data_IF_247157447830
#
_entry.id   IF_247157447830
#
_cell.length_a   1.000
_cell.length_b   1.000
_cell.length_c   1.000
_cell.angle_alpha   90.00
_cell.angle_beta   90.00
_cell.angle_gamma   90.00
#
_symmetry.space_group_name_H-M   'P 1'
#
loop_
_entity.id
_entity.type
_entity.pdbx_description
1 polymer ?
#
# COMPACT_ATOMS: atom_id res chain seq x y z
N UNK A 1 -48.75 -20.91 -24.20
CA UNK A 1 -49.15 -21.26 -23.07
C UNK A 1 -50.03 -22.65 -22.34
N UNK A 2 -49.53 -23.50 -21.74
CA UNK A 2 -50.27 -24.48 -21.75
C UNK A 2 -51.37 -24.74 -20.32
N UNK A 3 -52.70 -24.79 -20.42
CA UNK A 3 -53.74 -24.95 -19.85
C UNK A 3 -53.69 -25.63 -19.17
N UNK A 4 -53.33 -27.30 -19.31
CA UNK A 4 -53.16 -28.00 -18.52
C UNK A 4 -52.04 -27.90 -17.44
N UNK A 5 -50.75 -27.83 -17.56
CA UNK A 5 -49.57 -27.66 -16.81
C UNK A 5 -49.35 -26.25 -16.11
N UNK A 6 -50.57 -25.67 -16.39
CA UNK A 6 -50.70 -24.09 -16.11
C UNK A 6 -49.46 -23.08 -15.90
N UNK A 7 -48.56 -23.91 -17.46
CA UNK A 7 -47.56 -23.23 -17.44
C UNK A 7 -47.06 -22.10 -18.66
N UNK A 8 -46.64 -21.24 -18.38
CA UNK A 8 -46.41 -20.27 -20.14
C UNK A 8 -44.90 -20.10 -20.74
N UNK A 9 -44.14 -20.31 -21.56
CA UNK A 9 -43.19 -19.99 -21.83
C UNK A 9 -43.27 -18.46 -22.47
N UNK A 10 -42.17 -17.73 -21.83
CA UNK A 10 -42.46 -16.81 -23.09
C UNK A 10 -41.06 -16.04 -23.37
N UNK A 11 -40.60 -15.99 -24.79
CA UNK A 11 -39.39 -15.71 -25.18
C UNK A 11 -39.39 -14.19 -25.06
N UNK A 12 -38.41 -13.64 -24.20
CA UNK A 12 -37.93 -11.95 -24.43
C UNK A 12 -36.65 -11.72 -24.41
N UNK A 13 -35.83 -10.63 -24.94
CA UNK A 13 -34.79 -10.30 -25.01
C UNK A 13 -34.21 -9.57 -23.54
N UNK A 14 -33.33 -10.15 -23.39
CA UNK A 14 -32.59 -10.32 -22.03
C UNK A 14 -31.51 -8.74 -22.15
N UNK A 15 -31.85 -7.87 -23.32
CA UNK A 15 -30.97 -6.34 -22.96
C UNK A 15 -31.79 -5.44 -22.99
N UNK A 16 -33.44 -6.03 -22.93
CA UNK A 16 -34.40 -4.72 -23.03
C UNK A 16 -35.32 -5.22 -21.71
N UNK A 17 -35.85 -6.55 -21.22
CA UNK A 17 -36.54 -6.66 -20.13
C UNK A 17 -35.83 -7.30 -19.10
N UNK A 18 -35.98 -7.52 -17.60
CA UNK A 18 -35.92 -8.49 -16.83
C UNK A 18 -36.34 -9.41 -16.74
N UNK A 19 -36.28 -10.71 -16.27
CA UNK A 19 -37.38 -11.58 -16.00
C UNK A 19 -38.45 -10.97 -14.48
N UNK A 20 -37.87 -10.57 -13.60
CA UNK A 20 -38.77 -10.04 -12.37
C UNK A 20 -39.64 -8.66 -13.18
N UNK A 21 -39.20 -8.15 -14.18
CA UNK A 21 -40.22 -6.95 -14.58
C UNK A 21 -41.39 -7.59 -15.81
N UNK A 22 -41.01 -9.01 -16.27
CA UNK A 22 -41.96 -9.57 -16.99
C UNK A 22 -42.86 -10.05 -15.77
N UNK A 23 -42.55 -10.97 -14.56
CA UNK A 23 -43.12 -11.24 -13.77
C UNK A 23 -44.01 -9.91 -13.20
N UNK A 24 -43.60 -8.95 -12.78
CA UNK A 24 -44.32 -8.03 -12.20
C UNK A 24 -45.43 -6.90 -13.27
N UNK A 25 -44.93 -7.40 -14.42
CA UNK A 25 -46.02 -7.07 -15.38
C UNK A 25 -47.47 -8.22 -15.50
N UNK A 26 -46.69 -9.59 -15.12
CA UNK A 26 -47.94 -10.71 -15.45
C UNK A 26 -49.15 -10.08 -14.66
N UNK A 27 -48.21 -10.28 -12.86
CA UNK A 27 -48.94 -9.44 -11.76
C UNK A 27 -49.67 -9.01 -11.84
N UNK A 28 -49.53 -8.32 -12.59
CA UNK A 28 -50.54 -6.32 -12.46
C UNK A 28 -51.45 -7.07 -13.46
N UNK A 29 -51.35 -7.51 -13.97
CA UNK A 29 -52.94 -7.59 -15.45
C UNK A 29 -54.00 -8.19 -14.29
N UNK A 30 -54.03 -8.88 -13.19
CA UNK A 30 -54.97 -8.86 -11.92
C UNK A 30 -54.26 -9.32 -11.07
N UNK A 31 -54.03 -8.33 -10.47
CA UNK A 31 -53.23 -7.97 -8.77
C UNK A 31 -54.37 -9.09 -7.61
N UNK A 32 -53.57 -10.09 -7.38
CA UNK A 32 -53.88 -11.40 -6.36
C UNK A 32 -54.91 -12.24 -7.14
N UNK A 33 -54.86 -12.30 -8.10
CA UNK A 33 -55.27 -13.66 -9.13
C UNK A 33 -54.23 -14.68 -9.40
N UNK A 34 -53.32 -14.03 -9.97
CA UNK A 34 -51.96 -14.90 -10.42
C UNK A 34 -50.92 -14.22 -9.82
N UNK A 35 -50.19 -15.44 -9.35
CA UNK A 35 -48.85 -15.31 -9.25
C UNK A 35 -48.13 -15.75 -10.01
N UNK A 36 -46.78 -15.38 -10.26
CA UNK A 36 -45.47 -15.87 -10.89
C UNK A 36 -44.47 -16.86 -10.17
N UNK A 37 -44.06 -18.04 -10.02
CA UNK A 37 -42.97 -18.30 -9.30
C UNK A 37 -42.02 -18.74 -10.90
N UNK A 38 -40.86 -18.25 -10.79
CA UNK A 38 -39.73 -18.52 -11.53
C UNK A 38 -38.80 -19.81 -10.69
N UNK A 39 -39.09 -20.99 -11.70
CA UNK A 39 -37.78 -21.99 -11.21
C UNK A 39 -36.72 -21.59 -11.94
N UNK A 40 -35.67 -21.20 -11.06
CA UNK A 40 -34.25 -21.15 -11.27
C UNK A 40 -33.99 -22.33 -10.43
N UNK A 41 -33.61 -23.28 -10.95
CA UNK A 41 -32.86 -24.92 -10.71
C UNK A 41 -31.17 -24.54 -9.61
N UNK A 42 -31.79 -25.10 -8.53
CA UNK A 42 -30.95 -26.00 -7.73
C UNK A 42 -31.28 -25.99 -6.31
N UNK A 43 -30.85 -27.30 -5.73
CA UNK A 43 -31.98 -27.78 -4.29
C UNK A 43 -30.51 -27.70 -3.47
N UNK A 44 -30.61 -27.59 -1.78
CA UNK A 44 -31.53 -28.05 -0.62
C UNK A 44 -31.52 -27.56 0.21
N UNK A 45 -32.22 -27.57 1.06
CA UNK A 45 -32.81 -27.78 2.73
C UNK A 45 -31.18 -27.40 3.45
N UNK A 46 -31.79 -26.78 4.83
CA UNK A 46 -32.86 -26.65 5.35
C UNK A 46 -31.91 -25.65 7.02
N UNK A 47 -32.79 -25.27 7.93
CA UNK A 47 -34.41 -25.10 8.22
C UNK A 47 -34.65 -24.27 9.08
N UNK A 48 -36.07 -24.25 10.42
CA UNK A 48 -36.47 -23.23 10.48
C UNK A 48 -36.70 -23.60 12.04
N UNK A 49 -37.27 -23.45 13.14
CA UNK A 49 -38.69 -22.18 13.01
C UNK A 49 -38.38 -21.01 14.37
N UNK A 50 -39.92 -20.43 13.88
CA UNK A 50 -40.45 -19.65 14.87
C UNK A 50 -39.94 -18.26 15.73
N UNK A 51 -40.44 -16.95 15.67
CA UNK A 51 -42.00 -16.34 15.99
C UNK A 51 -42.18 -15.25 15.85
N UNK A 52 -43.17 -14.65 15.17
CA UNK A 52 -44.15 -13.27 15.45
C UNK A 52 -43.51 -12.08 15.67
N UNK A 53 -44.04 -10.96 15.74
CA UNK A 53 -45.19 -10.39 14.93
C UNK A 53 -45.19 -9.11 14.23
N UNK A 54 -45.87 -8.38 14.25
CA UNK A 54 -46.32 -6.98 13.21
C UNK A 54 -46.16 -5.71 14.21
N UNK A 55 -46.19 -4.63 13.83
CA UNK A 55 -45.72 -3.97 12.79
C UNK A 55 -45.44 -2.32 12.86
N UNK A 56 -45.36 -1.71 12.02
CA UNK A 56 -45.40 0.08 11.20
C UNK A 56 -44.16 0.13 10.65
N UNK A 57 -44.26 0.21 9.09
CA UNK A 57 -44.30 1.76 8.42
C UNK A 57 -43.07 2.59 9.23
N UNK A 58 -42.23 2.67 8.20
CA UNK A 58 -42.02 3.61 6.96
C UNK A 58 -40.72 3.87 6.09
N UNK A 59 -40.76 4.27 4.65
CA UNK A 59 -39.93 4.72 3.98
C UNK A 59 -38.86 3.56 3.66
N UNK A 60 -39.43 3.02 2.23
CA UNK A 60 -38.51 2.32 1.74
C UNK A 60 -37.89 3.09 0.47
N UNK A 61 -36.37 4.04 0.95
CA UNK A 61 -35.67 4.72 0.35
C UNK A 61 -34.98 3.75 -0.02
N UNK A 62 -34.49 3.86 -1.72
CA UNK A 62 -33.28 3.25 -2.26
C UNK A 62 -32.32 3.91 -1.79
N UNK A 63 -31.57 3.65 -0.59
CA UNK A 63 -30.36 4.17 0.07
C UNK A 63 -29.59 3.18 -0.18
N UNK A 64 -28.92 3.41 -1.51
CA UNK A 64 -27.65 2.53 -1.91
C UNK A 64 -26.36 2.45 -0.80
N UNK A 65 -26.05 1.66 -0.72
CA UNK A 65 -25.06 1.26 0.57
C UNK A 65 -23.96 1.97 -0.16
N UNK A 66 -23.43 3.75 0.31
CA UNK A 66 -21.98 3.85 0.02
C UNK A 66 -21.21 3.33 0.40
N UNK A 67 -20.77 2.05 0.07
CA UNK A 67 -20.15 0.79 0.92
C UNK A 67 -19.03 0.81 0.17
N UNK A 68 -17.37 0.34 0.25
CA UNK A 68 -16.42 -0.13 -0.33
C UNK A 68 -15.93 -0.98 0.14
N UNK A 69 -15.52 -1.74 -0.61
CA UNK A 69 -14.82 -3.04 -0.21
C UNK A 69 -13.26 -3.11 -0.49
N UNK A 70 -12.53 -3.74 0.73
CA UNK A 70 -11.06 -4.13 0.70
C UNK A 70 -10.74 -5.32 0.96
N UNK A 71 -9.15 -5.74 0.46
CA UNK A 71 -8.94 -6.95 0.88
C UNK A 71 -7.57 -6.56 1.52
N UNK A 72 -7.43 -6.65 2.58
CA UNK A 72 -6.29 -6.59 3.25
C UNK A 72 -5.93 -8.28 3.61
N UNK A 73 -4.17 -8.10 3.12
CA UNK A 73 -3.71 -9.49 3.71
C UNK A 73 -2.75 -9.51 5.09
N UNK A 74 -3.09 -10.33 5.85
CA UNK A 74 -3.41 -10.65 6.84
C UNK A 74 -2.14 -11.56 7.29
N UNK A 75 -0.64 -11.58 7.81
CA UNK A 75 0.11 -12.37 8.28
C UNK A 75 0.59 -12.50 9.94
N UNK A 76 1.03 -13.68 10.11
CA UNK A 76 0.97 -14.39 11.54
C UNK A 76 -0.60 -15.12 11.96
N UNK A 77 -1.33 -14.99 10.93
CA UNK A 77 -2.63 -16.09 11.51
C UNK A 77 -2.11 -17.73 11.43
N UNK A 78 -2.59 -17.97 12.51
CA UNK A 78 -1.71 -19.40 12.39
C UNK A 78 -3.19 -20.58 12.81
N UNK A 79 -4.30 -20.10 13.12
CA UNK A 79 -5.73 -21.05 13.44
C UNK A 79 -7.08 -20.39 13.52
N UNK A 80 -7.76 -20.68 13.43
CA UNK A 80 -9.45 -20.50 13.02
C UNK A 80 -10.04 -19.58 14.28
N UNK A 81 -9.13 -19.68 15.56
CA UNK A 81 -9.36 -18.55 16.73
C UNK A 81 -8.82 -17.09 16.20
N UNK A 82 -7.74 -17.03 15.90
CA UNK A 82 -7.40 -16.16 15.29
C UNK A 82 -7.99 -15.10 14.02
N UNK A 83 -8.77 -15.60 13.15
CA UNK A 83 -9.73 -15.47 12.25
C UNK A 83 -11.10 -14.58 12.86
N UNK A 84 -11.66 -15.68 14.16
CA UNK A 84 -12.73 -15.17 14.76
C UNK A 84 -12.48 -13.94 15.86
N UNK A 85 -11.38 -13.63 16.14
CA UNK A 85 -10.92 -12.72 17.10
C UNK A 85 -10.62 -11.51 16.00
N UNK A 86 -9.96 -11.75 14.80
CA UNK A 86 -10.16 -10.86 13.94
C UNK A 86 -11.56 -9.79 12.99
N UNK A 87 -12.15 -11.01 13.10
CA UNK A 87 -13.65 -11.05 12.54
C UNK A 87 -14.50 -10.16 13.55
N UNK A 88 -14.17 -10.83 14.57
CA UNK A 88 -15.26 -10.01 15.99
C UNK A 88 -14.29 -8.67 16.71
N UNK A 89 -13.56 -8.32 16.25
CA UNK A 89 -12.91 -6.47 16.46
C UNK A 89 -13.24 -5.49 15.30
N UNK A 90 -12.62 -6.15 14.21
CA UNK A 90 -13.26 -5.64 13.22
C UNK A 90 -14.50 -4.97 12.70
N UNK A 91 -15.32 -6.20 13.12
CA UNK A 91 -16.36 -5.72 13.19
C UNK A 91 -17.49 -4.92 14.08
N UNK A 92 -16.86 -4.33 14.81
CA UNK A 92 -17.44 -3.53 15.67
C UNK A 92 -16.49 -2.28 15.82
N UNK A 93 -15.71 -2.09 15.08
CA UNK A 93 -15.19 -0.72 14.32
C UNK A 93 -16.24 0.12 13.63
N UNK A 94 -16.17 1.37 13.99
CA UNK A 94 -16.95 2.10 13.15
C UNK A 94 -17.17 1.65 11.90
N UNK A 95 -17.97 2.41 10.90
CA UNK A 95 -18.20 2.04 9.70
C UNK A 95 -17.63 1.01 8.67
N UNK A 96 -17.70 -0.25 9.55
CA UNK A 96 -17.38 -1.77 9.13
C UNK A 96 -18.80 -2.10 8.65
N UNK A 97 -19.06 -2.52 7.94
CA UNK A 97 -20.73 -3.23 7.74
C UNK A 97 -20.43 -5.03 7.90
N UNK A 98 -19.80 -5.79 6.92
CA UNK A 98 -18.50 -6.79 6.96
C UNK A 98 -17.43 -6.81 6.95
N UNK A 99 -17.01 -7.95 7.50
CA UNK A 99 -15.61 -9.04 7.20
C UNK A 99 -15.74 -9.77 7.13
N UNK A 100 -14.67 -10.33 6.23
CA UNK A 100 -14.85 -12.25 6.12
C UNK A 100 -13.16 -12.57 6.47
N UNK A 101 -12.74 -13.31 7.02
CA UNK A 101 -11.28 -13.90 7.16
C UNK A 101 -11.24 -14.97 6.64
N UNK A 102 -10.06 -15.09 5.53
CA UNK A 102 -9.64 -16.33 5.03
C UNK A 102 -8.34 -16.68 5.66
N UNK A 103 -8.08 -18.12 5.96
CA UNK A 103 -7.04 -18.41 6.24
C UNK A 103 -6.03 -18.96 5.33
N UNK A 104 -7.33 -19.64 4.29
CA UNK A 104 -6.17 -20.13 3.38
C UNK A 104 -5.71 -19.48 2.11
N UNK A 105 -6.37 -17.96 2.19
CA UNK A 105 -5.79 -17.57 1.31
C UNK A 105 -4.63 -15.78 1.94
N UNK A 106 -4.76 -16.25 3.64
CA UNK A 106 -3.80 -15.39 4.49
C UNK A 106 -4.24 -13.52 4.03
N UNK A 107 -5.96 -13.49 4.21
CA UNK A 107 -6.25 -11.72 3.87
C UNK A 107 -7.95 -12.04 4.28
N UNK A 108 -8.22 -10.64 4.79
CA UNK A 108 -9.33 -10.25 5.23
C UNK A 108 -9.91 -9.63 4.04
N UNK A 109 -11.48 -9.79 3.55
CA UNK A 109 -11.84 -8.81 2.95
C UNK A 109 -12.83 -8.22 3.85
N UNK A 110 -13.04 -6.87 3.34
CA UNK A 110 -13.97 -6.06 4.26
C UNK A 110 -14.62 -4.73 3.16
N UNK A 111 -15.87 -4.89 4.11
CA UNK A 111 -17.01 -3.79 3.55
C UNK A 111 -17.18 -3.00 4.36
N UNK A 112 -17.03 -1.66 4.20
CA UNK A 112 -16.68 -0.37 4.87
C UNK A 112 -17.06 0.73 4.49
N UNK A 113 -17.91 1.38 5.39
CA UNK A 113 -18.18 2.98 4.87
C UNK A 113 -17.10 3.86 4.80
N UNK A 114 -16.51 4.87 3.78
CA UNK A 114 -15.27 5.41 3.49
C UNK A 114 -15.28 6.64 3.83
N UNK A 115 -16.96 7.14 3.93
CA UNK A 115 -17.30 8.76 4.97
C UNK A 115 -16.79 8.11 6.55
N UNK A 116 -16.82 7.14 6.99
CA UNK A 116 -16.78 6.94 8.28
C UNK A 116 -15.15 5.81 8.99
N UNK A 117 -14.29 5.58 7.85
CA UNK A 117 -12.80 4.88 8.20
C UNK A 117 -12.59 4.76 7.17
N UNK A 118 -11.57 4.65 6.89
CA UNK A 118 -10.31 4.48 5.51
C UNK A 118 -10.04 3.01 6.28
N UNK A 119 -9.50 2.55 4.90
CA UNK A 119 -8.54 1.21 5.06
C UNK A 119 -7.40 1.22 5.52
N UNK A 120 -6.60 2.37 5.39
CA UNK A 120 -5.57 2.47 6.58
C UNK A 120 -5.81 2.23 8.00
N UNK A 121 -7.07 2.43 8.32
CA UNK A 121 -7.93 2.39 9.76
C UNK A 121 -7.51 1.04 10.34
N UNK A 122 -8.67 0.38 8.95
CA UNK A 122 -8.81 -0.71 9.18
C UNK A 122 -7.36 -1.63 9.66
N UNK A 123 -6.54 -1.93 8.87
CA UNK A 123 -5.43 -1.81 8.59
C UNK A 123 -4.36 -1.67 9.83
N UNK A 124 -4.55 -0.58 10.59
CA UNK A 124 -3.91 -0.39 12.11
C UNK A 124 -5.15 -0.95 13.08
N UNK A 125 -6.04 -1.12 12.95
CA UNK A 125 -6.78 -2.26 14.00
C UNK A 125 -6.10 -3.63 13.93
N UNK A 126 -5.65 -3.85 13.14
CA UNK A 126 -5.34 -5.44 12.82
C UNK A 126 -4.11 -5.48 12.97
N UNK A 127 -2.97 -4.10 13.09
CA UNK A 127 -1.80 -4.42 13.51
C UNK A 127 -1.80 -4.36 15.42
N UNK A 128 -2.67 -3.03 15.24
CA UNK A 128 -3.07 -3.12 16.86
C UNK A 128 -3.13 -4.78 17.92
N UNK A 129 -4.15 -5.64 17.22
CA UNK A 129 -4.05 -7.04 17.54
C UNK A 129 -2.88 -7.60 17.42
N UNK A 130 -1.51 -7.16 17.53
CA UNK A 130 -0.35 -8.14 16.74
C UNK A 130 -0.47 -9.18 15.81
N UNK A 131 -0.92 -8.57 14.29
CA UNK A 131 -1.04 -9.38 12.97
C UNK A 131 -0.51 -8.33 12.30
N UNK A 132 0.32 -8.43 11.18
CA UNK A 132 1.01 -7.82 10.04
C UNK A 132 -0.06 -8.10 9.19
N UNK A 133 -0.46 -6.27 8.71
CA UNK A 133 -1.37 -5.78 8.07
C UNK A 133 -0.97 -5.11 6.83
N UNK A 134 -1.09 -6.18 5.30
CA UNK A 134 -0.74 -5.45 4.19
C UNK A 134 -2.52 -4.90 3.07
N UNK A 135 -2.28 -3.52 2.34
CA UNK A 135 -3.61 -3.60 2.16
C UNK A 135 -3.07 -4.03 0.22
N UNK A 136 -4.22 -4.51 -0.10
CA UNK A 136 -4.12 -5.40 -1.15
C UNK A 136 -4.64 -4.44 -2.37
N UNK A 137 -4.12 -2.97 -3.17
CA UNK A 137 -4.84 -2.36 -4.43
C UNK A 137 -5.18 -3.15 -5.21
N UNK A 138 -6.49 -3.94 -5.23
CA UNK A 138 -7.32 -4.44 -6.34
C UNK A 138 -9.12 -4.52 -5.74
N UNK A 139 -9.51 -3.36 -5.89
CA UNK A 139 -10.56 -3.06 -6.43
C UNK A 139 -10.88 -1.36 -6.59
N UNK A 140 -10.89 -0.93 -8.08
CA UNK A 140 -11.19 0.14 -8.08
C UNK A 140 -13.01 0.41 -8.64
N UNK A 141 -13.66 1.24 -7.60
CA UNK A 141 -15.08 1.43 -8.07
C UNK A 141 -14.98 2.40 -8.89
N UNK A 142 -14.99 2.53 -9.79
CA UNK A 142 -15.30 4.01 -10.82
C UNK A 142 -16.43 4.32 -10.63
N UNK A 143 -16.32 5.65 -9.98
CA UNK A 143 -16.96 6.66 -9.87
C UNK A 143 -16.95 7.53 -11.15
N UNK A 144 -17.48 7.27 -12.16
CA UNK A 144 -17.04 8.45 -13.83
C UNK A 144 -18.41 9.28 -12.77
N UNK A 145 -17.95 10.89 -13.25
CA UNK A 145 -19.21 12.09 -13.48
C UNK A 145 -17.66 13.01 -14.56
N UNK A 146 -19.06 12.98 -15.88
CA UNK A 146 -18.30 13.64 -17.14
C UNK A 146 -17.80 15.19 -16.64
N UNK A 147 -17.16 15.18 -17.59
CA UNK A 147 -17.22 15.54 -18.74
C UNK A 147 -15.72 15.29 -20.17
N UNK A 148 -15.68 15.83 -21.40
CA UNK A 148 -15.68 14.76 -22.60
C UNK A 148 -14.57 14.68 -23.26
N UNK A 149 -14.43 13.69 -23.78
CA UNK A 149 -13.63 13.98 -25.74
C UNK A 149 -12.37 15.16 -26.07
N UNK A 150 -11.16 14.15 -26.56
CA UNK A 150 -10.85 13.47 -27.80
C UNK A 150 -9.47 13.28 -27.64
N UNK A 151 -8.58 11.89 -28.45
CA UNK A 151 -9.86 11.66 -29.44
C UNK A 151 -8.45 10.30 -29.26
N UNK A 152 -8.24 8.82 -29.83
CA UNK A 152 -7.83 7.56 -29.89
C UNK A 152 -6.98 7.40 -31.60
N UNK A 153 -6.34 6.65 -32.41
CA UNK A 153 -6.15 5.00 -31.89
C UNK A 153 -4.67 5.04 -31.57
N UNK A 154 -4.45 3.66 -30.57
CA UNK A 154 -4.56 2.00 -31.14
C UNK A 154 -3.56 1.88 -32.05
N UNK A 155 -2.92 1.28 -32.35
CA UNK A 155 -3.18 -0.59 -31.84
C UNK A 155 -1.68 -1.51 -31.53
N UNK A 156 -1.83 -2.39 -31.05
CA UNK A 156 -1.24 -3.92 -30.72
C UNK A 156 -0.26 -4.57 -31.40
N UNK A 157 0.81 -4.84 -31.05
CA UNK A 157 1.11 -6.48 -31.02
C UNK A 157 2.37 -6.87 -30.35
N UNK A 158 2.09 -8.24 -29.50
CA UNK A 158 3.01 -9.22 -29.01
C UNK A 158 4.56 -9.24 -29.27
N UNK A 159 5.42 -9.51 -28.45
CA UNK A 159 6.20 -10.62 -27.81
C UNK A 159 6.19 -10.51 -26.72
N UNK A 160 6.62 -11.94 -25.52
CA UNK A 160 6.69 -12.58 -24.48
C UNK A 160 8.44 -11.92 -23.58
N UNK A 161 7.80 -12.03 -22.58
CA UNK A 161 9.66 -12.51 -21.49
C UNK A 161 10.86 -11.70 -21.71
N UNK A 162 11.42 -11.01 -20.51
CA UNK A 162 12.46 -11.09 -20.27
C UNK A 162 12.15 -10.12 -19.16
N UNK A 163 13.30 -10.53 -18.21
CA UNK A 163 13.71 -9.69 -16.76
C UNK A 163 14.21 -8.89 -17.20
N UNK A 164 13.89 -7.73 -16.06
CA UNK A 164 14.44 -6.46 -15.00
C UNK A 164 13.35 -5.58 -14.84
N UNK A 165 13.27 -5.08 -13.29
CA UNK A 165 12.37 -4.23 -12.93
C UNK A 165 12.71 -2.85 -13.37
N UNK A 166 12.28 -2.40 -14.11
CA UNK A 166 12.31 -0.44 -14.06
C UNK A 166 11.42 -0.11 -12.90
N UNK A 167 11.90 1.02 -12.31
CA UNK A 167 11.02 2.18 -11.72
C UNK A 167 10.77 2.89 -12.65
N UNK A 168 9.64 3.76 -12.38
CA UNK A 168 9.62 4.85 -13.40
C UNK A 168 10.37 5.98 -13.20
N UNK A 169 10.64 6.57 -14.22
CA UNK A 169 11.16 7.68 -14.21
C UNK A 169 10.59 8.94 -14.08
N UNK A 170 11.52 9.77 -12.81
CA UNK A 170 10.98 10.75 -12.86
C UNK A 170 10.04 12.18 -13.13
N UNK A 171 9.72 12.77 -12.78
CA UNK A 171 9.76 14.35 -12.54
C UNK A 171 9.96 15.51 -11.12
N UNK A 172 10.93 16.24 -11.32
CA UNK A 172 10.92 17.25 -10.77
C UNK A 172 11.24 17.70 -9.46
N UNK A 173 11.99 17.78 -8.93
CA UNK A 173 12.80 19.12 -8.56
C UNK A 173 11.89 19.74 -7.08
N UNK A 174 12.44 19.39 -6.05
CA UNK A 174 12.30 20.55 -4.89
C UNK A 174 13.15 20.31 -4.15
N UNK A 175 14.32 20.62 -3.53
CA UNK A 175 15.09 20.79 -2.39
C UNK A 175 15.03 20.38 -1.44
N UNK A 176 14.29 19.32 -1.28
CA UNK A 176 14.02 19.02 0.23
C UNK A 176 15.11 18.35 0.66
N UNK A 177 15.49 19.03 1.83
CA UNK A 177 17.01 19.39 2.56
C UNK A 177 16.84 18.10 3.40
N UNK A 178 17.18 16.48 2.84
CA UNK A 178 17.26 15.52 3.28
C UNK A 178 18.43 15.04 4.02
N UNK A 179 18.77 15.06 5.17
CA UNK A 179 19.89 14.37 5.41
C UNK A 179 19.94 12.98 5.41
N UNK A 180 21.33 12.04 5.42
CA UNK A 180 21.36 10.77 5.67
C UNK A 180 22.16 10.41 6.60
N UNK A 181 21.05 9.59 7.86
CA UNK A 181 22.41 9.26 9.16
C UNK A 181 22.35 7.76 9.32
N UNK A 182 23.01 6.91 9.44
CA UNK A 182 23.36 5.69 10.13
C UNK A 182 23.15 5.75 11.37
N UNK A 183 22.37 4.35 11.88
CA UNK A 183 22.59 3.77 13.32
C UNK A 183 23.30 2.53 13.66
N UNK A 184 23.94 2.57 14.67
CA UNK A 184 24.31 1.00 15.05
C UNK A 184 23.17 1.06 15.98
N UNK A 185 22.02 -0.11 15.87
CA UNK A 185 21.82 -0.83 16.51
C UNK A 185 21.35 -2.68 17.26
N UNK A 186 21.37 -2.81 18.59
CA UNK A 186 21.90 -3.28 19.17
C UNK A 186 20.80 -4.39 19.85
N UNK A 187 21.13 -5.80 20.06
CA UNK A 187 19.68 -6.27 20.86
C UNK A 187 18.43 -6.89 19.28
N UNK A 188 18.61 -6.46 18.53
CA UNK A 188 17.42 -7.13 17.12
C UNK A 188 18.08 -8.51 16.64
N UNK A 189 17.22 -9.24 16.92
CA UNK A 189 17.54 -11.19 16.63
C UNK A 189 16.61 -11.26 15.48
N UNK A 190 15.13 -10.80 15.31
CA UNK A 190 14.58 -11.08 14.27
C UNK A 190 14.51 -10.39 13.39
N UNK A 191 13.75 -11.27 12.09
CA UNK A 191 13.00 -10.00 11.25
C UNK A 191 11.83 -9.12 11.54
N UNK A 192 11.35 -9.67 12.56
CA UNK A 192 10.10 -9.13 13.19
C UNK A 192 10.68 -7.73 13.71
N UNK A 193 11.99 -7.76 14.66
CA UNK A 193 12.57 -6.94 15.32
C UNK A 193 13.00 -5.44 14.22
N UNK A 194 13.05 -5.76 13.11
CA UNK A 194 13.61 -4.85 11.56
C UNK A 194 12.22 -4.47 11.23
N UNK A 195 10.87 -4.65 11.21
CA UNK A 195 9.76 -4.69 11.07
C UNK A 195 9.14 -3.05 11.77
N UNK A 196 9.01 -4.12 13.41
CA UNK A 196 8.97 -2.73 14.00
C UNK A 196 9.61 -1.88 14.12
N UNK A 197 10.63 -1.81 14.04
CA UNK A 197 11.56 -0.38 14.44
C UNK A 197 11.05 0.76 12.60
N UNK A 198 11.06 -0.02 11.90
CA UNK A 198 11.17 0.69 10.58
C UNK A 198 9.46 0.75 10.36
N UNK A 199 8.49 0.22 10.80
CA UNK A 199 7.35 0.91 11.28
C UNK A 199 7.16 2.09 11.75
N UNK A 200 7.53 1.71 13.01
CA UNK A 200 7.63 3.26 14.40
C UNK A 200 8.32 4.41 13.62
N UNK A 201 9.55 4.22 13.55
CA UNK A 201 10.31 5.25 12.42
C UNK A 201 9.75 5.84 11.37
N UNK A 202 9.25 5.15 10.92
CA UNK A 202 8.49 5.83 9.53
C UNK A 202 7.02 7.04 9.71
N UNK A 203 6.36 6.44 11.00
CA UNK A 203 5.12 7.20 11.41
C UNK A 203 6.25 8.32 12.13
N UNK A 204 7.03 8.44 12.86
CA UNK A 204 7.56 9.61 13.34
C UNK A 204 7.81 10.83 12.10
N UNK A 205 7.41 12.02 13.05
CA UNK A 205 7.69 13.80 11.86
C UNK A 205 9.07 13.63 11.44
N UNK A 206 9.51 13.96 10.29
CA UNK A 206 10.41 14.16 9.56
C UNK A 206 11.68 13.45 8.89
N UNK A 207 10.79 12.22 9.08
CA UNK A 207 11.67 10.94 8.93
C UNK A 207 10.72 10.66 7.38
N UNK A 208 11.57 10.51 6.03
CA UNK A 208 11.51 10.45 4.47
C UNK A 208 11.65 8.87 4.33
N UNK A 209 12.61 8.33 4.95
CA UNK A 209 12.56 6.95 4.36
C UNK A 209 13.55 6.05 5.77
N UNK A 210 13.12 5.00 6.00
CA UNK A 210 14.28 4.11 6.85
C UNK A 210 14.78 2.39 5.95
N UNK A 211 15.33 2.18 6.42
CA UNK A 211 15.87 0.87 5.74
C UNK A 211 16.60 0.22 6.98
N UNK A 212 16.54 -1.16 7.45
CA UNK A 212 17.17 -1.90 8.51
C UNK A 212 18.22 -3.26 7.97
N UNK A 213 19.60 -3.29 7.69
CA UNK A 213 20.34 -4.45 7.53
C UNK A 213 20.38 -5.08 9.22
N UNK A 214 19.45 -6.04 9.46
CA UNK A 214 19.80 -6.44 10.64
C UNK A 214 21.48 -7.81 10.54
N UNK A 215 21.47 -8.13 9.75
CA UNK A 215 22.64 -8.69 9.17
C UNK A 215 24.18 -7.84 9.94
N UNK A 216 24.23 -6.68 9.73
CA UNK A 216 25.32 -5.55 9.77
C UNK A 216 24.63 -4.84 11.54
N UNK A 217 23.39 -4.95 11.89
CA UNK A 217 23.01 -4.72 12.43
C UNK A 217 22.48 -2.98 12.70
N UNK A 218 22.96 -2.91 11.51
CA UNK A 218 22.83 -0.77 10.92
C UNK A 218 21.26 -0.82 10.31
N UNK A 219 20.99 0.86 10.69
CA UNK A 219 19.26 1.44 10.41
C UNK A 219 19.77 2.60 9.55
N UNK A 220 20.01 2.45 8.31
CA UNK A 220 20.11 3.86 7.71
C UNK A 220 18.72 4.33 7.48
N UNK A 221 18.98 5.89 8.12
CA UNK A 221 17.76 7.08 8.00
C UNK A 221 17.94 8.26 7.05
N UNK A 222 16.89 8.02 6.29
CA UNK A 222 17.02 10.20 5.34
C UNK A 222 15.73 10.59 6.19
N UNK A 223 16.05 11.36 6.59
CA UNK A 223 15.12 12.56 7.73
C UNK A 223 15.30 14.42 7.49
N UNK A 224 14.79 14.69 7.64
CA UNK A 224 14.56 16.35 7.63
C UNK A 224 15.67 17.06 9.00
N UNK A 225 16.85 17.42 8.77
CA UNK A 225 17.64 18.34 9.91
C UNK A 225 16.87 19.11 10.59
N UNK A 226 15.79 19.81 10.19
CA UNK A 226 14.79 20.86 10.48
C UNK A 226 13.83 20.37 11.23
N UNK A 227 13.69 19.17 11.66
CA UNK A 227 12.54 18.92 11.96
C UNK A 227 13.18 18.23 13.49
N UNK A 228 14.07 16.62 13.18
CA UNK A 228 14.43 15.47 14.12
C UNK A 228 16.14 15.68 13.48
N UNK A 229 17.09 15.32 14.43
CA UNK A 229 18.37 14.88 14.22
C UNK A 229 18.73 13.63 15.19
N UNK A 230 20.03 13.43 14.20
CA UNK A 230 20.33 12.03 14.65
C UNK A 230 20.35 11.51 15.70
N UNK A 231 20.39 12.13 16.71
CA UNK A 231 20.44 11.60 18.55
C UNK A 231 19.18 11.23 19.13
N UNK A 232 18.05 12.43 18.35
CA UNK A 232 16.97 11.92 18.52
C UNK A 232 16.19 10.63 18.23
N UNK A 233 16.69 10.14 16.92
CA UNK A 233 16.46 9.04 15.99
C UNK A 233 17.26 7.53 16.52
N UNK A 234 17.79 7.94 17.61
CA UNK A 234 18.83 6.77 18.11
C UNK A 234 18.07 6.87 19.27
N UNK A 235 17.44 8.07 20.80
CA UNK A 235 16.51 7.70 21.65
C UNK A 235 15.21 7.27 21.23
N UNK A 236 14.77 7.41 20.13
CA UNK A 236 13.43 6.41 19.09
C UNK A 236 13.36 5.16 19.88
N UNK A 237 14.90 4.73 18.95
CA UNK A 237 15.04 3.10 18.89
C UNK A 237 15.28 2.61 20.22
N UNK A 238 15.85 3.36 21.49
CA UNK A 238 16.03 3.05 22.73
C UNK A 238 14.57 3.29 23.74
N UNK A 239 13.71 3.79 23.12
CA UNK A 239 12.06 3.49 23.47
C UNK A 239 11.24 2.39 23.23
N UNK A 240 12.00 1.99 22.23
CA UNK A 240 11.80 0.77 21.53
C UNK A 240 12.18 -0.64 22.14
N UNK A 241 13.23 -0.24 23.08
CA UNK A 241 13.83 -1.44 23.82
C UNK A 241 15.13 -1.94 22.93
N UNK A 242 15.71 -1.07 22.12
CA UNK A 242 16.80 -1.95 21.71
C UNK A 242 17.91 -0.47 21.81
N UNK A 243 19.38 -1.25 22.21
CA UNK A 243 20.41 -0.41 22.27
C UNK A 243 20.80 0.29 20.88
N UNK A 244 20.62 1.80 20.91
CA UNK A 244 20.92 2.57 19.43
C UNK A 244 22.18 3.66 19.87
N UNK A 245 23.26 3.96 18.98
CA UNK A 245 24.18 4.65 18.83
C UNK A 245 24.01 4.85 17.47
N UNK A 246 24.25 6.68 17.58
CA UNK A 246 24.51 7.30 15.99
C UNK A 246 26.05 6.96 15.76
N UNK A 247 26.36 6.21 14.01
CA UNK A 247 27.28 6.45 13.80
C UNK A 247 27.25 7.46 12.61
N UNK A 248 28.09 8.16 12.42
CA UNK A 248 28.80 9.23 11.74
C UNK A 248 29.15 8.48 10.47
N UNK A 249 28.63 7.64 9.77
CA UNK A 249 29.76 6.95 8.56
C UNK A 249 29.02 7.62 7.86
N UNK A 250 28.90 8.60 6.96
CA UNK A 250 28.61 9.47 6.06
C UNK A 250 29.39 9.08 4.44
N UNK A 251 30.16 7.90 4.34
CA UNK A 251 30.56 7.74 3.56
C UNK A 251 30.49 6.68 3.14
N UNK A 252 29.37 5.44 4.21
CA UNK A 252 28.78 4.15 3.23
C UNK A 252 28.05 4.05 2.10
N UNK A 253 27.44 5.16 1.62
CA UNK A 253 26.76 5.27 0.34
C UNK A 253 27.54 6.11 -0.63
N UNK A 254 28.79 6.97 -0.55
CA UNK A 254 28.90 7.50 -1.20
C UNK A 254 30.69 7.07 -1.72
N UNK A 255 31.04 6.98 -3.10
CA UNK A 255 31.99 6.48 -3.31
C UNK A 255 33.26 7.27 -2.95
N UNK A 256 34.84 6.48 -2.44
CA UNK A 256 35.65 7.53 -2.02
C UNK A 256 36.50 6.73 -2.97
N UNK A 257 36.91 8.19 -3.82
CA UNK A 257 37.80 7.69 -4.53
C UNK A 257 39.39 8.64 -4.70
N UNK A 258 40.45 7.85 -3.99
CA UNK A 258 41.78 8.22 -4.22
C UNK A 258 42.53 8.14 -5.86
N UNK A 259 42.73 9.44 -6.11
CA UNK A 259 43.41 9.86 -7.57
C UNK A 259 44.89 10.39 -6.96
N UNK A 260 46.13 9.93 -7.77
CA UNK A 260 46.86 10.43 -8.20
C UNK A 260 47.20 11.21 -8.92
N UNK A 261 48.06 12.91 -8.36
CA UNK A 261 47.59 13.77 -9.99
C UNK A 261 48.97 13.62 -10.57
N UNK A 262 49.87 13.57 -11.47
CA UNK A 262 51.08 14.02 -11.69
C UNK A 262 50.83 15.06 -12.66
N UNK A 263 52.06 16.05 -12.07
CA UNK A 263 52.20 17.17 -12.97
C UNK A 263 51.40 18.63 -12.14
N UNK A 264 51.26 18.26 -10.85
CA UNK A 264 50.86 19.41 -9.82
C UNK A 264 52.11 20.01 -9.75
N UNK A 265 52.59 20.90 -9.92
CA UNK A 265 53.35 22.45 -9.32
C UNK A 265 53.13 23.63 -8.58
N UNK A 266 51.95 23.94 -8.35
CA UNK A 266 51.69 25.03 -7.71
C UNK A 266 49.85 25.07 -7.73
N UNK A 267 49.68 25.94 -6.07
CA UNK A 267 48.20 25.98 -5.70
C UNK A 267 47.69 26.80 -6.54
N UNK A 268 47.71 26.88 -7.30
CA UNK A 268 47.29 27.30 -8.89
C UNK A 268 46.28 25.88 -9.69
N UNK A 269 47.09 25.15 -9.61
CA UNK A 269 46.79 23.50 -10.26
C UNK A 269 45.73 23.31 -9.24
N UNK A 270 45.75 22.90 -8.02
CA UNK A 270 45.40 22.60 -6.81
C UNK A 270 43.47 22.94 -7.02
N UNK A 271 43.53 24.30 -6.74
CA UNK A 271 42.19 24.87 -6.66
C UNK A 271 41.33 24.99 -8.31
N UNK A 272 42.18 24.63 -9.48
CA UNK A 272 41.91 24.33 -11.05
C UNK A 272 41.36 22.88 -10.88
N UNK A 273 41.91 21.83 -10.07
CA UNK A 273 41.30 20.84 -10.09
C UNK A 273 40.30 20.57 -8.98
N UNK A 274 39.99 20.58 -8.31
CA UNK A 274 38.97 21.25 -6.90
C UNK A 274 37.93 21.53 -7.53
N UNK A 275 38.05 22.75 -8.21
CA UNK A 275 37.03 23.94 -8.97
C UNK A 275 36.51 22.75 -10.03
N UNK A 276 37.15 22.05 -10.64
CA UNK A 276 36.69 21.44 -12.29
C UNK A 276 36.00 20.11 -11.77
N UNK A 277 36.15 19.32 -10.34
CA UNK A 277 35.81 18.11 -9.54
C UNK A 277 34.73 18.17 -9.29
N UNK A 278 34.92 19.27 -8.50
CA UNK A 278 33.33 19.75 -7.21
C UNK A 278 31.94 20.49 -8.63
N UNK A 279 32.86 21.18 -9.37
CA UNK A 279 31.46 21.70 -10.84
C UNK A 279 31.01 20.09 -11.28
N UNK A 280 31.93 19.13 -11.41
CA UNK A 280 31.11 17.87 -12.18
C UNK A 280 29.94 17.34 -11.40
N UNK A 281 29.04 16.83 -12.37
CA UNK A 281 27.77 16.17 -11.80
C UNK A 281 28.28 14.62 -11.44
N UNK A 282 27.82 14.68 -10.01
CA UNK A 282 28.11 13.37 -9.31
C UNK A 282 28.99 13.53 -8.47
N UNK A 283 29.61 14.92 -8.06
CA UNK A 283 31.26 15.07 -7.41
C UNK A 283 30.08 15.98 -6.42
N UNK A 284 30.65 14.83 -4.93
CA UNK A 284 29.80 15.84 -3.82
C UNK A 284 30.78 16.37 -2.80
N UNK A 285 31.97 16.38 -2.67
CA UNK A 285 33.28 16.48 -2.20
C UNK A 285 34.74 16.11 -2.85
N UNK A 286 35.82 17.39 -3.30
CA UNK A 286 36.85 16.95 -3.37
C UNK A 286 38.06 18.07 -2.76
N UNK A 287 38.81 17.33 -2.12
CA UNK A 287 40.17 18.11 -1.61
C UNK A 287 41.20 17.45 -2.29
N UNK A 288 42.51 18.30 -3.07
CA UNK A 288 43.48 18.33 -3.31
C UNK A 288 44.87 18.69 -2.88
N UNK A 289 46.09 17.47 -2.52
CA UNK A 289 47.09 17.61 -1.70
C UNK A 289 48.02 17.66 -2.63
N UNK A 290 48.68 18.85 -2.63
CA UNK A 290 50.16 18.83 -3.19
C UNK A 290 51.25 18.45 -2.81
N UNK A 291 51.04 18.37 -1.37
CA UNK A 291 52.48 17.39 -0.87
C UNK A 291 52.58 16.28 -1.00
N UNK A 292 51.57 15.44 -1.05
CA UNK A 292 51.45 13.89 -1.59
C UNK A 292 50.75 13.53 -2.72
N UNK A 293 50.15 14.86 -3.54
CA UNK A 293 49.88 14.52 -4.90
C UNK A 293 49.06 13.78 -5.11
N UNK A 294 48.09 13.55 -4.55
CA UNK A 294 46.79 13.08 -4.26
C UNK A 294 45.31 14.30 -3.95
N UNK A 295 44.58 13.16 -4.86
CA UNK A 295 42.69 13.97 -4.64
C UNK A 295 42.18 12.81 -4.43
N UNK A 296 41.49 13.69 -3.10
CA UNK A 296 40.54 12.53 -2.20
C UNK A 296 39.06 13.01 -3.01
N UNK A 297 38.94 12.35 -3.78
CA UNK A 297 36.82 12.83 -4.39
C UNK A 297 36.03 12.16 -3.47
N UNK A 298 34.84 12.49 -3.32
CA UNK A 298 33.97 11.96 -2.56
C UNK A 298 32.53 11.99 -3.47
N UNK A 299 31.98 11.07 -4.23
CA UNK A 299 31.17 10.74 -5.21
C UNK A 299 30.00 10.24 -4.76
N UNK A 300 29.18 10.53 -5.90
CA UNK A 300 27.68 9.55 -5.70
C UNK A 300 27.75 8.26 -6.89
N UNK A 301 28.21 7.18 -6.22
CA UNK A 301 28.16 5.72 -7.44
C UNK A 301 27.19 5.75 -8.21
N UNK A 302 26.03 5.89 -8.10
CA UNK A 302 24.93 6.09 -9.06
C UNK A 302 24.93 6.55 -10.34
N UNK A 303 25.36 8.08 -10.12
CA UNK A 303 25.77 9.38 -10.92
C UNK A 303 27.04 9.05 -11.84
N UNK A 304 28.14 8.61 -11.35
CA UNK A 304 29.71 8.31 -11.60
C UNK A 304 29.55 6.68 -12.53
N UNK A 305 28.89 5.96 -11.50
CA UNK A 305 29.57 4.65 -11.98
C UNK A 305 30.54 3.98 -11.24
N UNK A 306 30.79 3.05 -11.17
CA UNK A 306 32.20 2.20 -10.30
C UNK A 306 33.79 2.42 -11.38
#
# INVERSE_FOLDING_TARGET
>A
VSLENRSAIVKYNASSVTPESLRKAIEAVSPGQYRVSIASEVESTSNSPSSSSLQKTHLNVVSQPLTQETVINIDGMTCNSCVQSIEGVISKKPGVKSIRVSLANSNGTVEYDPLLTSPETLRGAIEDMGFDATLSDTNEPLVVIAQPSSEMPLLTSTNEFYTKGMTPVQDKEEAKTSSKCYVQVTGMTCASCVANIERNLRREEGIYSILVALMAGKAEVRYNPTVIQPPMIAEFIRELGFGATVIENADEGDGVLELVVRGMTCASCVHKIESSLTNHRGILYCSVALATNKAHIKYDPEIIGP
#
